data_IF_949170938189
#
_entry.id   IF_949170938189
#
_cell.length_a   1.000
_cell.length_b   1.000
_cell.length_c   1.000
_cell.angle_alpha   90.00
_cell.angle_beta   90.00
_cell.angle_gamma   90.00
#
_symmetry.space_group_name_H-M   'P 1'
#
loop_
_entity.id
_entity.type
_entity.pdbx_description
1 polymer ?
#
# COMPACT_ATOMS: atom_id res chain seq x y z
N UNK A 1 -10.50 8.46 1.03
CA UNK A 1 -9.04 8.51 0.77
C UNK A 1 -8.69 7.04 -0.34
N UNK A 2 -7.96 7.26 -0.87
CA UNK A 2 -7.68 6.44 -2.36
C UNK A 2 -5.83 6.24 -1.89
N UNK A 3 -4.94 5.57 -1.42
CA UNK A 3 -3.60 5.67 -1.38
C UNK A 3 -3.02 4.36 -2.13
N UNK A 4 -2.15 4.43 -2.80
CA UNK A 4 -1.11 3.41 -3.45
C UNK A 4 0.14 3.29 -3.43
N UNK A 5 0.72 2.31 -2.53
CA UNK A 5 1.92 1.78 -1.67
C UNK A 5 2.60 1.24 -3.20
N UNK A 6 4.20 1.17 -3.41
CA UNK A 6 4.33 0.85 -4.81
C UNK A 6 5.81 1.01 -4.42
N UNK A 7 7.25 0.25 -5.05
CA UNK A 7 8.53 0.57 -5.30
C UNK A 7 8.83 0.18 -6.17
N UNK A 8 10.16 1.03 -6.86
CA UNK A 8 10.97 0.07 -7.57
C UNK A 8 11.81 -1.04 -7.67
N UNK A 9 11.70 -1.35 -6.81
CA UNK A 9 12.02 -2.84 -5.96
C UNK A 9 11.69 -3.91 -5.05
N UNK A 10 11.51 -4.77 -5.08
CA UNK A 10 11.36 -5.79 -4.15
C UNK A 10 12.30 -5.40 -2.94
N UNK A 11 12.02 -5.91 -1.29
CA UNK A 11 12.27 -6.24 -0.66
C UNK A 11 12.36 -4.64 0.23
N UNK A 12 12.14 -3.57 0.04
CA UNK A 12 12.08 -2.22 0.57
C UNK A 12 11.07 -1.88 1.92
N UNK A 13 10.32 -2.92 1.59
CA UNK A 13 9.08 -2.44 3.07
C UNK A 13 7.87 -2.00 2.31
N UNK A 14 7.41 -2.37 1.02
CA UNK A 14 6.08 -1.79 0.44
C UNK A 14 4.93 -2.46 1.26
N UNK A 15 5.04 -3.38 1.04
CA UNK A 15 3.60 -4.49 2.38
C UNK A 15 3.84 -3.77 3.80
N UNK A 16 4.52 -3.76 4.27
CA UNK A 16 4.98 -3.38 5.71
C UNK A 16 4.26 -1.64 5.81
N UNK A 17 4.89 -1.28 4.84
CA UNK A 17 4.02 0.41 4.64
C UNK A 17 2.64 0.42 4.53
N UNK A 18 2.21 -0.24 2.94
CA UNK A 18 0.70 -0.78 3.19
C UNK A 18 -0.37 -1.28 3.85
N UNK A 19 0.29 -2.36 4.92
CA UNK A 19 -0.35 -2.64 6.59
C UNK A 19 -0.30 -1.83 7.00
N UNK A 20 0.25 -1.22 7.56
CA UNK A 20 0.70 -0.16 8.73
C UNK A 20 -0.44 1.34 8.76
N UNK A 21 -0.47 1.61 6.93
CA UNK A 21 -1.40 2.87 7.01
C UNK A 21 -2.87 2.13 6.71
N UNK A 22 -3.01 1.02 6.62
CA UNK A 22 -4.76 0.24 6.02
C UNK A 22 -4.77 -0.04 7.43
N UNK A 23 -3.91 -0.41 8.59
CA UNK A 23 -4.04 -0.44 9.72
C UNK A 23 -4.89 0.71 10.56
N UNK A 24 -3.23 1.84 10.36
CA UNK A 24 -3.70 2.85 10.60
C UNK A 24 -4.86 3.79 10.23
N UNK A 25 -5.39 3.14 9.59
CA UNK A 25 -6.56 4.24 8.64
C UNK A 25 -7.88 4.03 9.67
N UNK A 26 -7.78 2.39 9.21
CA UNK A 26 -9.26 2.14 9.92
C UNK A 26 -9.87 2.05 11.15
N UNK A 27 -8.26 2.19 12.15
CA UNK A 27 -8.56 2.51 13.60
C UNK A 27 -8.83 3.99 13.67
N UNK A 28 -8.55 5.21 12.90
CA UNK A 28 -8.79 6.23 12.73
C UNK A 28 -10.05 6.63 12.34
N UNK A 29 -11.23 5.70 11.46
CA UNK A 29 -12.00 5.44 10.59
C UNK A 29 -13.55 5.88 11.27
N UNK A 30 -14.07 6.96 11.02
CA UNK A 30 -15.80 6.53 11.69
C UNK A 30 -16.73 5.89 10.83
N UNK A 31 -15.95 6.07 9.08
CA UNK A 31 -17.00 5.57 8.14
C UNK A 31 -17.42 4.29 7.50
N UNK A 32 -16.44 3.55 8.80
CA UNK A 32 -16.09 2.06 8.48
C UNK A 32 -15.25 1.50 8.20
N UNK A 33 -14.67 0.05 7.59
CA UNK A 33 -13.62 -0.65 7.61
C UNK A 33 -12.51 0.08 6.88
N UNK A 34 -11.22 0.06 6.97
CA UNK A 34 -10.05 0.22 5.50
C UNK A 34 -10.31 -0.80 5.13
N UNK A 35 -9.89 -0.65 3.47
CA UNK A 35 -9.58 -2.16 2.61
C UNK A 35 -8.06 -2.02 2.19
N UNK A 36 -7.39 -2.90 2.85
CA UNK A 36 -6.22 -3.05 1.49
C UNK A 36 -6.25 -3.87 0.42
N UNK A 37 -6.04 -3.45 -0.32
CA UNK A 37 -5.95 -4.38 -1.88
C UNK A 37 -4.85 -4.84 -2.06
N UNK A 38 -4.58 -5.99 -2.02
CA UNK A 38 -3.35 -6.87 -2.16
C UNK A 38 -2.58 -7.30 -3.88
N UNK A 39 -2.13 -6.53 -4.72
CA UNK A 39 -1.04 -6.78 -5.71
C UNK A 39 -0.14 -7.46 -5.89
N UNK A 40 0.69 -7.85 -4.62
CA UNK A 40 1.72 -8.10 -4.43
C UNK A 40 1.78 -10.01 -3.77
N UNK A 41 0.37 -10.55 -2.83
CA UNK A 41 0.19 -11.33 -2.18
C UNK A 41 0.70 -11.40 -1.14
N UNK A 42 1.15 -11.07 -0.15
CA UNK A 42 2.31 -10.47 0.60
C UNK A 42 1.18 -10.21 2.07
N UNK A 43 -0.13 -9.16 1.72
CA UNK A 43 -0.59 -8.84 2.77
C UNK A 43 -1.04 -9.32 4.10
N UNK A 44 -1.67 -10.67 3.51
CA UNK A 44 -2.14 -11.82 4.72
C UNK A 44 -0.98 -12.61 5.57
N UNK A 45 0.25 -12.41 5.20
CA UNK A 45 1.43 -13.10 5.84
C UNK A 45 2.14 -11.51 6.89
N UNK A 46 1.71 -10.79 6.06
CA UNK A 46 2.26 -9.44 7.10
C UNK A 46 1.40 -9.30 8.48
N UNK A 47 0.36 -9.46 7.87
CA UNK A 47 -0.63 -9.55 9.16
C UNK A 47 -0.99 -10.48 10.17
N UNK A 48 -0.37 -11.78 9.51
CA UNK A 48 -0.45 -13.07 10.34
C UNK A 48 -1.85 -13.39 10.22
N UNK A 49 -2.43 -13.35 8.78
CA UNK A 49 -3.66 -14.08 9.19
C UNK A 49 -3.48 -15.12 7.57
N UNK A 50 -4.10 -15.88 7.77
CA UNK A 50 -4.51 -16.76 6.64
C UNK A 50 -5.00 -16.26 5.06
N UNK A 51 -4.32 -16.79 4.09
CA UNK A 51 -4.54 -16.12 3.02
C UNK A 51 -6.39 -16.08 2.60
N UNK A 52 -7.40 -14.95 2.06
CA UNK A 52 -8.23 -15.25 2.21
C UNK A 52 -8.36 -16.26 1.24
N UNK A 53 -9.92 -17.15 1.26
CA UNK A 53 -10.21 -17.88 0.88
C UNK A 53 -11.47 -17.74 0.01
N UNK A 54 -11.37 -18.08 -1.31
CA UNK A 54 -12.85 -17.53 -2.61
C UNK A 54 -12.44 -15.97 -3.47
N UNK A 55 -13.02 -15.60 -4.16
CA UNK A 55 -12.77 -14.52 -5.27
C UNK A 55 -12.10 -13.80 -4.60
N UNK A 56 -11.41 -13.37 -5.48
CA UNK A 56 -10.07 -12.24 -4.72
C UNK A 56 -10.30 -10.91 -6.49
N UNK A 57 -8.47 -10.51 -6.01
CA UNK A 57 -8.76 -8.98 -7.47
C UNK A 57 -8.09 -10.05 -9.02
N UNK A 58 -7.45 -11.35 -8.76
CA UNK A 58 -7.66 -11.86 -10.27
C UNK A 58 -8.90 -12.08 -10.72
N UNK A 59 -10.05 -12.52 -10.12
CA UNK A 59 -11.23 -12.58 -10.97
C UNK A 59 -12.07 -11.59 -10.94
N UNK A 60 -11.81 -10.30 -10.31
CA UNK A 60 -12.64 -8.99 -9.92
C UNK A 60 -12.12 -8.60 -11.50
N UNK A 61 -10.52 -8.60 -11.41
CA UNK A 61 -9.97 -7.71 -12.80
C UNK A 61 -10.24 -8.47 -14.33
N UNK A 62 -10.51 -9.87 -14.15
CA UNK A 62 -10.66 -10.75 -15.31
C UNK A 62 -12.33 -10.46 -15.53
N UNK A 63 -12.99 -9.81 -14.65
CA UNK A 63 -14.49 -9.68 -14.99
C UNK A 63 -14.60 -8.15 -15.54
N UNK A 64 -15.04 -7.83 -16.63
CA UNK A 64 -15.37 -6.51 -17.28
C UNK A 64 -16.18 -5.88 -16.66
N UNK A 65 -16.90 -6.52 -16.54
CA UNK A 65 -18.46 -5.43 -15.74
C UNK A 65 -18.28 -6.02 -14.15
N UNK A 66 -17.55 -5.88 -13.61
CA UNK A 66 -17.42 -5.75 -12.31
C UNK A 66 -17.33 -4.21 -11.85
N UNK A 67 -17.96 -4.09 -11.05
CA UNK A 67 -18.06 -2.91 -10.36
C UNK A 67 -17.29 -2.57 -8.88
N UNK A 68 -17.43 -1.25 -8.37
CA UNK A 68 -16.68 -1.32 -7.48
C UNK A 68 -17.75 -1.53 -6.20
N UNK A 69 -18.77 -1.75 -5.52
CA UNK A 69 -19.04 -2.41 -5.02
C UNK A 69 -19.08 -4.11 -5.31
N UNK A 70 -18.54 -4.55 -5.95
CA UNK A 70 -18.23 -5.85 -6.32
C UNK A 70 -16.60 -6.04 -5.59
N UNK A 71 -15.97 -5.25 -5.80
CA UNK A 71 -14.73 -4.57 -5.16
C UNK A 71 -14.50 -4.97 -3.70
N UNK A 72 -15.55 -4.39 -2.73
CA UNK A 72 -15.26 -4.03 -1.42
C UNK A 72 -16.40 -5.49 -1.27
N UNK A 73 -17.10 -6.06 -1.93
CA UNK A 73 -17.58 -7.14 -1.49
C UNK A 73 -16.71 -8.64 -1.25
N UNK A 74 -15.50 -8.46 -2.15
CA UNK A 74 -14.90 -9.49 -1.67
C UNK A 74 -13.91 -9.28 -0.89
N UNK A 75 -13.86 -8.34 -0.31
CA UNK A 75 -12.85 -7.69 1.12
C UNK A 75 -13.26 -8.77 2.56
N UNK A 76 -12.05 -9.69 2.64
CA UNK A 76 -12.10 -10.32 4.07
C UNK A 76 -11.85 -9.50 5.27
N UNK A 77 -12.56 -9.95 6.32
CA UNK A 77 -12.17 -9.08 7.44
C UNK A 77 -11.74 -9.86 7.89
N UNK A 78 -9.97 -8.70 8.42
CA UNK A 78 -9.29 -9.16 9.45
C UNK A 78 -9.46 -8.50 10.46
N UNK A 79 -9.91 -7.75 10.65
CA UNK A 79 -10.38 -6.73 11.95
C UNK A 79 -11.48 -6.13 12.20
N UNK A 80 -12.16 -5.56 13.14
CA UNK A 80 -13.52 -4.81 12.57
C UNK A 80 -13.28 -3.74 12.18
N UNK A 81 -12.29 -2.89 12.22
CA UNK A 81 -11.57 -1.88 11.38
C UNK A 81 -10.71 -2.41 10.28
N UNK A 82 -10.72 -3.28 9.50
CA UNK A 82 -9.45 -3.57 8.58
C UNK A 82 -9.97 -4.55 7.62
N UNK A 83 -10.01 -4.32 6.25
CA UNK A 83 -10.79 -6.03 5.24
C UNK A 83 -9.43 -5.92 4.46
N UNK A 84 -9.32 -7.41 3.83
CA UNK A 84 -8.38 -7.30 2.79
C UNK A 84 -8.65 -7.99 1.49
N UNK A 85 -8.67 -7.78 0.59
CA UNK A 85 -8.99 -7.86 -1.08
C UNK A 85 -7.40 -8.77 -1.59
N UNK A 86 -6.96 -10.38 -1.31
CA UNK A 86 -6.14 -10.67 -1.20
C UNK A 86 -6.40 -11.09 -3.50
N UNK A 87 -5.09 -11.79 -3.91
CA UNK A 87 -4.70 -12.28 -4.99
C UNK A 87 -6.54 -12.90 -5.37
N UNK A 88 -6.72 -13.69 -4.88
CA UNK A 88 -8.00 -14.49 -5.21
C UNK A 88 -7.36 -16.00 -5.56
N UNK A 89 -7.94 -17.09 -6.43
CA UNK A 89 -7.72 -18.26 -6.71
C UNK A 89 -6.87 -18.29 -7.67
N UNK A 90 -7.29 -17.23 -8.93
CA UNK A 90 -6.11 -16.86 -10.11
C UNK A 90 -4.74 -16.53 -9.76
N UNK A 91 -4.57 -15.77 -8.45
CA UNK A 91 -3.41 -15.49 -7.89
C UNK A 91 -3.27 -14.12 -8.17
N UNK A 92 -2.04 -13.40 -7.71
CA UNK A 92 -2.10 -11.83 -7.89
C UNK A 92 -1.58 -11.71 -9.02
N UNK A 93 -2.39 -10.63 -9.86
CA UNK A 93 -1.69 -10.35 -11.19
C UNK A 93 -0.52 -9.79 -11.21
N UNK A 94 0.59 -10.30 -12.28
CA UNK A 94 1.67 -9.95 -12.86
C UNK A 94 1.05 -8.00 -13.43
N UNK A 95 1.50 -6.48 -13.07
CA UNK A 95 1.59 -5.75 -13.92
C UNK A 95 1.54 -5.81 -14.98
N UNK A 96 1.86 -6.99 -16.08
CA UNK A 96 2.06 -6.63 -17.56
C UNK A 96 1.22 -7.45 -18.06
N UNK A 97 0.13 -8.17 -16.87
CA UNK A 97 -0.81 -9.20 -17.18
C UNK A 97 -2.37 -8.36 -17.30
N UNK A 98 -2.27 -6.68 -16.53
CA UNK A 98 -3.13 -6.01 -16.42
C UNK A 98 -3.28 -4.73 -17.46
N UNK A 99 -4.44 -4.96 -18.43
CA UNK A 99 -4.48 -3.94 -19.78
C UNK A 99 -4.45 -2.50 -19.25
N UNK A 100 -4.05 -1.51 -19.56
CA UNK A 100 -4.66 -0.20 -19.85
C UNK A 100 -5.83 0.48 -19.13
N UNK A 101 -7.24 -0.11 -19.81
CA UNK A 101 -8.34 -0.14 -19.53
C UNK A 101 -8.49 -1.23 -17.72
N UNK A 102 -7.91 -2.12 -17.58
CA UNK A 102 -7.86 -2.72 -16.44
C UNK A 102 -7.79 -1.74 -15.30
N UNK A 103 -6.21 -1.16 -15.53
CA UNK A 103 -6.15 -0.28 -14.74
C UNK A 103 -6.54 0.79 -14.37
N UNK A 104 -7.50 0.93 -15.50
CA UNK A 104 -8.34 2.38 -15.50
C UNK A 104 -9.33 1.83 -14.42
N UNK A 105 -10.05 1.11 -14.84
CA UNK A 105 -11.25 0.99 -14.48
C UNK A 105 -10.92 0.34 -12.90
N UNK A 106 -10.05 -0.68 -12.64
CA UNK A 106 -9.72 -0.64 -10.78
C UNK A 106 -9.37 0.52 -10.21
N UNK A 107 -8.72 1.48 -10.70
CA UNK A 107 -8.16 3.01 -10.64
C UNK A 107 -9.63 3.74 -10.00
N UNK A 108 -10.77 3.21 -10.61
CA UNK A 108 -11.95 4.49 -10.45
C UNK A 108 -12.76 3.21 -9.49
N UNK A 109 -12.71 2.20 -9.43
CA UNK A 109 -13.24 1.50 -8.65
C UNK A 109 -12.74 1.99 -7.14
N UNK A 110 -10.68 1.65 -7.12
CA UNK A 110 -10.57 2.31 -5.72
C UNK A 110 -10.69 3.83 -5.29
N UNK A 111 -11.00 4.63 -6.46
CA UNK A 111 -11.32 6.13 -5.98
C UNK A 111 -12.91 6.42 -5.62
N UNK A 112 -13.46 5.87 -6.29
CA UNK A 112 -14.99 5.65 -6.01
C UNK A 112 -15.38 4.91 -4.38
N UNK A 113 -14.78 3.91 -4.01
CA UNK A 113 -14.24 3.00 -2.72
C UNK A 113 -13.93 4.30 -1.76
N UNK A 114 -12.80 4.70 -2.38
CA UNK A 114 -11.96 5.98 -1.17
C UNK A 114 -13.07 7.00 -0.82
N UNK A 115 -14.12 7.60 -1.58
CA UNK A 115 -14.88 8.42 -1.59
C UNK A 115 -15.54 8.11 0.00
N UNK A 116 -15.90 6.69 0.32
CA UNK A 116 -17.03 6.52 1.50
C UNK A 116 -16.16 5.74 2.86
N UNK A 117 -14.74 5.21 2.22
CA UNK A 117 -13.80 4.71 3.44
C UNK A 117 -12.61 4.75 2.93
N UNK A 118 -11.29 4.50 3.81
CA UNK A 118 -9.96 4.47 3.17
C UNK A 118 -9.64 2.96 2.27
N UNK A 119 -9.01 3.31 1.49
CA UNK A 119 -8.85 2.24 0.22
C UNK A 119 -6.88 2.25 -0.20
N UNK A 120 -6.53 1.18 0.50
CA UNK A 120 -4.85 1.34 0.24
C UNK A 120 -4.59 0.38 -0.42
N UNK A 121 -3.55 0.79 -1.58
CA UNK A 121 -3.45 -0.76 -2.38
C UNK A 121 -1.80 -0.99 -2.63
N UNK A 122 -1.81 -2.32 -2.09
CA UNK A 122 0.06 -2.45 -1.89
C UNK A 122 0.02 -3.11 -3.49
N UNK A 123 0.65 -2.33 -4.21
CA UNK A 123 1.56 -2.97 -5.79
C UNK A 123 2.98 -3.60 -5.39
N UNK A 124 3.24 -3.30 -4.17
CA UNK A 124 4.44 -4.39 -3.68
C UNK A 124 5.74 -3.78 -5.51
N UNK A 125 6.74 -4.12 -5.46
CA UNK A 125 7.44 -3.85 -6.76
C UNK A 125 6.86 -3.62 -7.96
N UNK A 126 5.62 -3.70 -8.31
CA UNK A 126 4.68 -3.49 -9.33
C UNK A 126 5.11 -2.13 -9.39
N UNK A 127 5.11 -1.76 -10.89
CA UNK A 127 4.47 -0.12 -11.48
C UNK A 127 3.49 -0.15 -12.15
N UNK A 128 2.30 0.39 -11.13
CA UNK A 128 1.10 0.89 -11.87
C UNK A 128 1.42 1.86 -13.01
N UNK A 129 -0.14 1.83 -13.98
CA UNK A 129 -0.22 2.31 -15.33
C UNK A 129 -0.53 4.07 -14.42
N UNK A 130 -0.03 5.16 -15.48
CA UNK A 130 0.05 6.34 -15.22
C UNK A 130 -1.25 6.60 -14.62
N UNK A 131 -2.30 6.68 -15.04
CA UNK A 131 -3.89 6.38 -15.00
C UNK A 131 -4.43 5.91 -13.98
N UNK A 132 -3.39 4.68 -13.43
CA UNK A 132 -3.90 4.52 -11.76
C UNK A 132 -3.24 5.72 -10.97
N UNK A 133 -2.07 5.61 -10.97
CA UNK A 133 -1.44 6.60 -10.08
C UNK A 133 -1.98 8.02 -10.06
N UNK A 134 -2.32 8.74 -11.01
CA UNK A 134 -3.38 10.03 -11.17
C UNK A 134 -4.82 9.77 -10.48
N UNK A 135 -5.10 9.00 -10.46
CA UNK A 135 -6.84 8.30 -9.62
C UNK A 135 -6.60 8.26 -7.98
N UNK A 136 -5.19 8.35 -7.50
CA UNK A 136 -5.18 7.93 -6.20
C UNK A 136 -4.60 9.71 -5.68
N UNK A 137 -5.52 9.59 -4.27
CA UNK A 137 -5.03 10.99 -3.33
C UNK A 137 -3.59 11.12 -3.18
N UNK A 138 -2.85 9.74 -2.53
CA UNK A 138 -1.96 9.67 -3.09
C UNK A 138 -0.68 8.40 -3.76
N UNK A 139 -0.06 8.82 -3.97
CA UNK A 139 0.53 7.77 -4.94
C UNK A 139 2.00 8.17 -3.92
N UNK A 140 2.60 6.50 -3.03
CA UNK A 140 3.22 6.39 -2.18
C UNK A 140 4.37 6.10 -2.91
N UNK A 141 5.66 6.48 -3.42
CA UNK A 141 6.72 5.52 -3.71
C UNK A 141 7.52 4.92 -2.64
N UNK A 142 8.00 3.81 -1.85
CA UNK A 142 8.63 3.46 -0.65
C UNK A 142 9.93 3.31 -1.41
N UNK A 143 11.20 3.73 -0.20
CA UNK A 143 12.29 3.79 -1.01
C UNK A 143 13.34 3.40 -0.02
N UNK A 144 14.24 2.92 0.17
CA UNK A 144 15.55 3.30 1.05
C UNK A 144 16.94 4.07 0.49
N UNK A 145 17.21 4.65 1.59
CA UNK A 145 18.36 5.28 1.74
C UNK A 145 19.82 4.41 0.52
N UNK A 146 19.57 3.94 -0.33
CA UNK A 146 20.93 3.26 -1.14
C UNK A 146 20.84 2.82 -2.35
N UNK A 147 21.91 3.36 -3.25
CA UNK A 147 22.22 3.85 -4.58
C UNK A 147 21.39 2.63 -5.23
N UNK A 148 21.36 1.98 -5.07
CA UNK A 148 20.46 0.78 -6.06
C UNK A 148 18.72 1.14 -6.02
N UNK A 149 18.44 1.75 -4.93
CA UNK A 149 16.95 1.68 -4.67
C UNK A 149 17.00 3.10 -5.48
N UNK A 150 17.61 4.16 -5.34
CA UNK A 150 17.69 5.54 -5.33
C UNK A 150 17.46 5.51 -6.85
N UNK A 151 18.78 4.94 -7.84
CA UNK A 151 18.87 5.34 -8.79
C UNK A 151 17.97 3.98 -10.09
N UNK A 152 17.62 3.36 -9.25
CA UNK A 152 15.81 2.34 -9.95
C UNK A 152 14.75 3.37 -9.86
N UNK A 153 14.35 4.00 -8.72
CA UNK A 153 13.30 4.83 -8.79
C UNK A 153 13.54 6.17 -9.26
N UNK A 154 14.75 6.93 -9.70
CA UNK A 154 14.76 8.09 -10.50
C UNK A 154 13.24 8.23 -11.49
N UNK A 155 13.67 7.49 -12.67
CA UNK A 155 12.55 7.26 -13.74
C UNK A 155 11.41 6.89 -13.38
N UNK A 156 11.05 6.65 -12.31
CA UNK A 156 9.58 6.42 -11.59
C UNK A 156 9.00 7.85 -11.17
N UNK A 157 9.81 7.79 -10.33
CA UNK A 157 9.36 8.94 -9.07
C UNK A 157 8.32 10.10 -9.97
N UNK A 158 8.58 9.86 -11.10
CA UNK A 158 7.38 11.34 -11.63
C UNK A 158 5.68 10.92 -11.33
N UNK A 159 6.28 10.00 -11.10
CA UNK A 159 4.34 9.43 -10.67
C UNK A 159 4.28 9.02 -9.12
N UNK A 160 4.63 9.70 -8.56
CA UNK A 160 4.84 9.76 -6.90
C UNK A 160 4.33 10.91 -6.57
N UNK A 161 3.49 10.91 -5.46
CA UNK A 161 3.09 12.15 -4.58
C UNK A 161 3.72 12.64 -3.75
N UNK A 162 4.59 11.58 -3.13
CA UNK A 162 5.44 11.57 -1.75
C UNK A 162 6.63 9.84 -1.80
N UNK A 163 7.44 10.17 -1.31
CA UNK A 163 7.49 9.16 -0.84
C UNK A 163 7.41 8.70 0.74
N UNK A 164 7.77 7.28 0.95
CA UNK A 164 7.89 6.72 2.47
C UNK A 164 9.10 6.41 2.39
N UNK A 165 10.50 6.78 3.36
CA UNK A 165 11.63 6.07 3.16
C UNK A 165 12.00 5.56 4.42
N UNK A 166 12.01 4.08 4.28
CA UNK A 166 12.38 3.00 5.36
C UNK A 166 13.82 3.48 5.52
N UNK A 167 14.62 4.19 6.80
CA UNK A 167 15.45 4.43 7.19
C UNK A 167 16.15 3.19 8.10
N UNK A 168 17.52 3.08 7.49
CA UNK A 168 18.37 2.14 7.97
C UNK A 168 19.52 2.67 8.95
N UNK A 169 19.49 2.40 9.73
CA UNK A 169 20.85 2.61 10.70
C UNK A 169 22.20 2.60 9.77
N UNK A 170 23.07 3.54 9.73
CA UNK A 170 24.15 3.61 9.23
C UNK A 170 24.47 3.82 7.86
N UNK A 171 23.32 4.03 6.61
CA UNK A 171 23.76 4.82 6.02
C UNK A 171 23.81 6.14 5.64
N UNK A 172 24.80 6.84 4.64
CA UNK A 172 25.17 8.23 4.52
C UNK A 172 24.54 9.08 3.81
N UNK A 173 23.75 8.52 3.23
CA UNK A 173 21.97 9.19 2.75
C UNK A 173 21.38 9.73 3.60
N UNK A 174 21.02 10.90 3.73
CA UNK A 174 19.54 11.16 4.54
C UNK A 174 18.24 11.26 4.03
N UNK A 175 17.42 12.01 4.15
CA UNK A 175 15.82 12.46 4.01
C UNK A 175 16.13 13.38 2.69
N UNK A 176 17.12 14.12 2.79
CA UNK A 176 17.40 15.70 1.88
C UNK A 176 17.82 14.80 0.52
N UNK A 177 18.85 14.28 1.09
CA UNK A 177 19.72 14.06 -0.71
C UNK A 177 18.48 12.59 -1.47
N UNK A 178 17.68 11.77 -0.89
CA UNK A 178 16.20 11.48 -1.24
C UNK A 178 15.43 11.99 -1.98
N UNK A 179 14.85 13.21 -1.61
CA UNK A 179 14.46 14.16 -1.99
C UNK A 179 14.61 14.88 -3.40
N UNK A 180 16.32 15.23 -2.73
CA UNK A 180 16.61 16.15 -4.21
C UNK A 180 16.91 14.91 -5.13
N UNK A 181 17.69 13.44 -4.60
CA UNK A 181 17.54 12.96 -5.65
C UNK A 181 16.33 11.96 -6.86
N UNK A 182 14.94 12.35 -6.29
CA UNK A 182 14.16 11.91 -6.83
C UNK A 182 13.10 12.84 -7.19
N UNK A 183 13.12 13.78 -6.79
CA UNK A 183 12.35 15.55 -6.68
C UNK A 183 10.53 14.84 -6.08
N UNK A 184 10.81 14.56 -5.33
CA UNK A 184 9.61 14.33 -4.06
C UNK A 184 10.11 14.59 -2.69
N UNK A 185 8.68 14.87 -2.22
CA UNK A 185 9.34 14.96 -0.60
C UNK A 185 8.99 13.62 0.06
N UNK A 186 9.74 13.80 1.31
CA UNK A 186 9.68 12.26 1.80
C UNK A 186 8.72 12.37 2.90
N UNK A 187 7.56 12.03 2.61
CA UNK A 187 5.99 12.15 3.63
C UNK A 187 5.92 11.32 4.96
N UNK A 188 7.09 10.29 5.10
CA UNK A 188 7.00 9.34 6.05
C UNK A 188 8.42 8.90 6.33
N UNK A 189 9.39 8.81 7.35
CA UNK A 189 10.38 7.76 7.71
C UNK A 189 10.36 7.49 8.94
N UNK A 190 10.21 5.69 8.27
CA UNK A 190 9.61 4.71 8.64
C UNK A 190 11.44 4.28 9.59
N UNK A 191 11.31 3.78 10.67
CA UNK A 191 12.79 3.17 11.26
C UNK A 191 12.92 1.75 10.85
N UNK A 192 14.13 1.01 10.13
CA UNK A 192 14.16 -0.50 10.55
C UNK A 192 14.42 -0.55 11.57
N UNK A 193 13.84 -1.23 11.89
CA UNK A 193 13.57 -1.81 13.20
C UNK A 193 13.41 -3.40 13.40
N UNK A 194 14.52 -4.06 13.97
CA UNK A 194 14.36 -5.51 14.00
C UNK A 194 12.93 -5.98 14.84
N UNK A 195 12.11 -4.90 15.69
CA UNK A 195 10.92 -5.08 16.48
C UNK A 195 9.80 -5.37 15.42
N UNK A 196 10.25 -4.43 14.11
CA UNK A 196 8.98 -4.86 13.38
C UNK A 196 9.63 -6.01 12.72
N UNK A 197 10.24 -6.55 11.74
CA UNK A 197 10.65 -7.86 11.51
C UNK A 197 10.23 -8.71 11.99
N UNK A 198 10.65 -8.40 13.38
CA UNK A 198 10.29 -9.99 14.37
C UNK A 198 8.86 -9.71 14.86
N UNK A 199 8.00 -8.77 14.56
CA UNK A 199 6.56 -8.77 14.75
C UNK A 199 5.93 -9.20 13.32
N UNK A 200 6.50 -9.18 12.31
CA UNK A 200 5.70 -9.80 11.31
C UNK A 200 6.22 -11.17 10.98
N UNK A 201 7.19 -11.40 11.37
CA UNK A 201 7.49 -13.08 11.26
C UNK A 201 7.09 -13.79 12.58
N UNK A 202 6.70 -13.10 13.29
CA UNK A 202 6.10 -13.89 14.34
C UNK A 202 4.25 -13.75 14.10
N UNK A 203 4.13 -12.96 13.24
CA UNK A 203 2.64 -13.28 12.66
C UNK A 203 1.48 -12.10 13.90
N UNK A 204 2.34 -11.08 14.44
CA UNK A 204 1.71 -10.43 15.26
C UNK A 204 1.16 -9.00 15.29
N UNK A 205 1.66 -8.67 13.79
CA UNK A 205 1.10 -7.13 13.33
C UNK A 205 -0.13 -6.54 13.66
N UNK A 206 -1.06 -7.89 13.17
CA UNK A 206 -2.49 -7.82 13.38
C UNK A 206 -2.74 -7.46 14.67
N UNK A 207 -2.31 -8.17 16.32
CA UNK A 207 -2.94 -8.25 17.37
C UNK A 207 -1.84 -7.18 17.75
N UNK A 208 -1.17 -6.92 17.34
CA UNK A 208 0.17 -5.64 18.20
C UNK A 208 0.81 -5.02 16.86
N UNK A 209 0.16 -3.82 16.70
CA UNK A 209 0.82 -2.83 15.14
C UNK A 209 2.15 -2.06 16.46
N UNK A 210 3.20 -2.43 15.98
CA UNK A 210 4.72 -1.85 16.43
C UNK A 210 4.06 0.06 16.49
N UNK A 211 4.39 0.67 16.89
CA UNK A 211 4.04 2.05 18.06
C UNK A 211 5.16 2.61 16.95
N UNK A 212 6.44 2.23 16.46
CA UNK A 212 6.85 2.68 15.77
C UNK A 212 6.75 2.48 13.77
N UNK A 213 5.36 1.58 13.64
CA UNK A 213 5.02 1.67 12.14
C UNK A 213 3.98 3.24 12.23
N UNK A 214 3.23 3.36 13.12
CA UNK A 214 2.01 3.79 13.01
C UNK A 214 2.34 5.62 13.12
N UNK A 215 3.62 5.39 14.10
CA UNK A 215 4.00 7.19 14.47
C UNK A 215 4.04 8.04 13.27
N UNK A 216 4.76 7.62 12.67
CA UNK A 216 5.40 7.99 11.35
C UNK A 216 4.28 8.71 10.33
N UNK A 217 3.29 7.50 9.93
CA UNK A 217 2.23 7.30 9.46
C UNK A 217 1.01 8.44 9.24
N UNK A 218 0.79 8.88 10.76
CA UNK A 218 0.14 9.86 11.69
C UNK A 218 -0.20 10.48 10.66
N UNK A 219 0.59 11.68 9.94
CA UNK A 219 -0.15 12.78 9.01
C UNK A 219 -1.46 12.13 7.92
N UNK A 220 -1.10 10.96 7.38
CA UNK A 220 -1.84 10.24 7.04
C UNK A 220 -3.66 10.05 7.54
N UNK A 221 -3.46 10.10 8.92
CA UNK A 221 -4.62 9.84 9.75
C UNK A 221 -5.22 10.87 9.83
N UNK A 222 -4.54 12.39 10.74
CA UNK A 222 -5.07 13.34 10.65
C UNK A 222 -5.95 14.02 10.11
N UNK A 223 -5.63 13.38 8.88
CA UNK A 223 -6.29 14.40 7.55
C UNK A 223 -7.39 13.74 7.32
N UNK A 224 -7.61 12.06 7.78
CA UNK A 224 -8.66 11.53 7.59
C UNK A 224 -9.77 12.18 8.81
N UNK A 225 -8.97 12.32 9.72
CA UNK A 225 -10.39 12.72 11.13
C UNK A 225 -10.67 14.62 10.62
N UNK A 226 -10.34 15.32 9.95
CA UNK A 226 -10.77 16.54 9.37
C UNK A 226 -11.59 16.58 8.21
N UNK A 227 -12.27 15.61 7.80
CA UNK A 227 -13.57 15.79 6.63
C UNK A 227 -14.83 15.85 7.39
#
# INVERSE_FOLDING_TARGET
MFIVCWSAKGGVGTTTVASALGMSLGQASLDGPAIIVDLGGDVPAVLGVSDPSGPGLGEWLGSPTASADSLARIGTPVTDDLHVIGAGALGAPSGQQISDDGWERFGRACAHLGEERHVVVDAGPMMPAAAFHALADHSLLTARACYVVLRRSIPMALHATGIVLVAEPGHSMGTTDVERSLGRPVLAELPCDPAISQAIDAGLVNARVPHALVRPLRRFTSVAVGR
#
